data_IF_454185184547
#
_entry.id   IF_454185184547
#
_cell.length_a   1.000
_cell.length_b   1.000
_cell.length_c   1.000
_cell.angle_alpha   90.00
_cell.angle_beta   90.00
_cell.angle_gamma   90.00
#
_symmetry.space_group_name_H-M   'P 1'
#
loop_
_entity.id
_entity.type
_entity.pdbx_description
1 polymer ?
#
# COMPACT_ATOMS: atom_id res chain seq x y z
N UNK A 1 -9.02 10.52 -32.47
CA UNK A 1 -8.48 10.78 -31.26
C UNK A 1 -7.32 11.60 -32.02
N UNK A 2 -6.79 12.45 -31.71
CA UNK A 2 -5.55 13.20 -32.08
C UNK A 2 -4.59 12.59 -31.36
N UNK A 3 -3.36 12.94 -31.84
CA UNK A 3 -2.27 12.22 -32.00
C UNK A 3 -1.78 13.60 -30.74
N UNK A 4 -1.39 12.64 -29.25
CA UNK A 4 -0.74 14.38 -28.31
C UNK A 4 0.28 14.93 -28.90
N UNK A 5 1.40 14.00 -30.13
CA UNK A 5 2.49 14.41 -30.49
C UNK A 5 1.88 16.28 -31.15
N UNK A 6 0.25 16.08 -32.06
CA UNK A 6 0.23 16.71 -32.42
C UNK A 6 -0.54 18.48 -32.02
N UNK A 7 -0.06 18.25 -30.50
CA UNK A 7 -1.25 19.14 -29.87
C UNK A 7 -0.22 20.46 -28.87
N UNK A 8 1.23 20.16 -28.84
CA UNK A 8 2.23 20.73 -28.87
C UNK A 8 3.57 20.57 -29.93
N UNK A 9 3.65 21.60 -30.53
CA UNK A 9 4.81 21.89 -31.21
C UNK A 9 6.27 22.01 -30.94
N UNK A 10 6.29 20.61 -30.36
CA UNK A 10 7.82 20.21 -29.29
C UNK A 10 9.08 20.91 -29.64
N UNK A 11 9.05 21.11 -31.39
CA UNK A 11 10.28 21.49 -32.16
C UNK A 11 10.38 23.04 -31.81
N UNK A 12 9.16 23.63 -31.29
CA UNK A 12 9.32 25.36 -31.39
C UNK A 12 9.22 25.85 -29.90
N UNK A 13 9.23 24.27 -29.05
CA UNK A 13 9.85 25.19 -27.39
C UNK A 13 11.04 24.50 -27.50
N UNK A 14 11.44 23.29 -27.99
CA UNK A 14 13.19 23.20 -28.40
C UNK A 14 13.97 24.39 -28.70
N UNK A 15 13.15 24.87 -29.54
CA UNK A 15 13.71 26.05 -30.48
C UNK A 15 14.15 27.10 -29.74
N UNK A 16 13.02 27.55 -29.31
CA UNK A 16 12.69 28.78 -28.23
C UNK A 16 13.62 28.53 -27.09
N UNK A 17 14.00 27.49 -26.84
CA UNK A 17 14.85 27.04 -25.86
C UNK A 17 16.26 27.04 -26.35
N UNK A 18 16.60 26.53 -27.49
CA UNK A 18 18.03 26.58 -27.47
C UNK A 18 17.97 28.18 -27.88
N UNK A 19 17.70 28.74 -28.70
CA UNK A 19 17.67 30.60 -29.01
C UNK A 19 17.58 31.04 -27.32
N UNK A 20 16.89 30.75 -26.21
CA UNK A 20 17.24 31.40 -24.95
C UNK A 20 18.66 30.63 -24.02
N UNK A 21 19.05 29.86 -24.49
CA UNK A 21 20.29 29.35 -23.81
C UNK A 21 21.69 30.09 -25.07
N UNK A 22 21.72 30.38 -26.30
CA UNK A 22 22.23 31.04 -27.04
C UNK A 22 22.42 32.31 -26.58
N UNK A 23 21.21 33.23 -26.25
CA UNK A 23 21.18 34.25 -25.77
C UNK A 23 21.70 34.95 -24.74
N UNK A 24 21.56 33.77 -23.26
CA UNK A 24 21.83 34.18 -22.01
C UNK A 24 23.38 33.86 -22.66
N UNK A 25 23.77 33.01 -23.23
CA UNK A 25 25.65 32.91 -23.46
C UNK A 25 26.09 34.17 -24.15
N UNK A 26 25.54 34.96 -25.21
CA UNK A 26 25.90 36.24 -25.50
C UNK A 26 25.83 37.45 -24.72
N UNK A 27 25.06 37.45 -23.76
CA UNK A 27 25.02 38.69 -22.60
C UNK A 27 26.41 38.89 -22.11
N UNK A 28 26.34 40.44 -21.99
CA UNK A 28 27.99 40.80 -22.04
C UNK A 28 28.20 41.08 -20.20
N UNK A 29 27.51 40.88 -19.41
CA UNK A 29 27.24 40.78 -17.98
C UNK A 29 27.77 39.05 -17.41
N UNK A 30 28.32 38.99 -16.88
CA UNK A 30 28.85 37.72 -16.31
C UNK A 30 27.51 37.70 -15.17
N UNK A 31 26.45 37.62 -15.31
CA UNK A 31 24.57 37.21 -14.27
C UNK A 31 24.90 35.90 -13.93
N UNK A 32 24.94 35.73 -12.69
CA UNK A 32 24.80 34.28 -11.93
C UNK A 32 23.14 34.44 -12.39
N UNK A 33 22.59 33.51 -13.04
CA UNK A 33 20.81 33.34 -12.76
C UNK A 33 21.16 32.62 -11.61
N UNK A 34 20.40 33.33 -10.84
CA UNK A 34 19.87 32.65 -9.25
C UNK A 34 18.33 32.27 -10.15
N UNK A 35 18.11 31.06 -10.19
CA UNK A 35 16.97 30.11 -10.31
C UNK A 35 16.47 29.66 -9.52
N UNK A 36 15.48 30.82 -9.00
CA UNK A 36 14.42 30.63 -7.53
C UNK A 36 13.33 29.50 -8.06
N UNK A 37 13.83 28.68 -7.37
CA UNK A 37 12.39 27.35 -8.00
C UNK A 37 11.78 27.11 -6.27
N UNK A 38 10.94 27.46 -6.52
CA UNK A 38 9.82 27.06 -5.12
C UNK A 38 9.33 25.82 -5.10
N UNK A 39 10.20 24.75 -4.85
CA UNK A 39 10.68 23.41 -4.45
C UNK A 39 10.00 23.63 -2.78
N UNK A 40 8.44 23.20 -2.94
CA UNK A 40 7.66 22.93 -1.92
C UNK A 40 7.96 21.77 -1.29
N UNK A 41 8.81 20.95 -0.88
CA UNK A 41 8.95 19.60 -0.40
C UNK A 41 8.00 18.90 0.72
N UNK A 42 6.71 17.96 -0.25
CA UNK A 42 5.88 17.79 0.46
C UNK A 42 6.77 16.97 1.84
N UNK A 43 6.41 17.29 2.98
CA UNK A 43 6.79 16.17 4.14
C UNK A 43 6.48 14.84 3.41
N UNK A 44 7.46 14.00 3.75
CA UNK A 44 7.23 12.78 3.25
C UNK A 44 6.11 11.98 4.61
N UNK A 45 5.12 11.64 4.22
CA UNK A 45 4.09 10.99 5.19
C UNK A 45 3.35 9.82 4.62
N UNK A 46 3.13 8.75 5.48
CA UNK A 46 2.55 7.61 5.11
C UNK A 46 1.08 7.82 5.04
N UNK A 47 0.42 8.00 3.79
CA UNK A 47 -0.66 8.53 3.79
C UNK A 47 -1.50 7.11 3.43
N UNK A 48 -2.05 6.29 4.32
CA UNK A 48 -3.22 5.03 4.32
C UNK A 48 -4.45 5.89 4.01
N UNK A 49 -4.61 6.85 2.92
CA UNK A 49 -5.69 7.61 2.72
C UNK A 49 -5.27 8.05 1.26
N UNK A 50 -6.40 8.53 0.42
CA UNK A 50 -5.75 9.78 -0.50
C UNK A 50 -6.21 10.95 0.32
N UNK A 51 -5.73 11.38 0.81
CA UNK A 51 -6.00 13.22 1.56
C UNK A 51 -5.44 14.22 1.98
N UNK A 52 -4.58 14.69 0.58
CA UNK A 52 -4.41 15.78 1.10
C UNK A 52 -4.94 17.14 1.38
N UNK A 53 -6.27 16.87 1.40
CA UNK A 53 -7.56 17.99 1.93
C UNK A 53 -8.42 17.02 2.55
N UNK A 54 -8.49 17.70 3.58
CA UNK A 54 -10.39 16.86 4.71
C UNK A 54 -10.03 15.27 5.07
N UNK A 55 -10.81 15.31 5.93
CA UNK A 55 -11.09 14.07 6.60
C UNK A 55 -10.69 12.96 5.55
N UNK A 56 -9.98 11.74 5.54
CA UNK A 56 -9.49 10.88 5.04
C UNK A 56 -11.05 10.45 4.50
N UNK A 57 -11.12 10.23 2.68
CA UNK A 57 -12.26 9.17 2.01
C UNK A 57 -12.41 8.26 3.24
N UNK A 58 -11.54 7.75 3.55
CA UNK A 58 -11.67 6.29 4.73
C UNK A 58 -12.64 6.54 5.42
N UNK A 59 -12.12 7.81 6.66
CA UNK A 59 -12.79 8.35 7.55
C UNK A 59 -14.50 8.90 7.30
N UNK A 60 -14.15 9.40 5.96
CA UNK A 60 -15.96 9.51 5.20
C UNK A 60 -16.55 8.58 4.36
N UNK A 61 -15.51 7.50 4.90
CA UNK A 61 -16.63 6.21 3.78
C UNK A 61 -16.99 5.35 4.78
N UNK A 62 -16.12 5.30 6.12
CA UNK A 62 -16.78 4.55 7.44
C UNK A 62 -17.70 5.20 8.04
N UNK A 63 -17.93 6.71 7.92
CA UNK A 63 -18.64 7.36 8.63
C UNK A 63 -20.07 7.94 7.75
N UNK A 64 -19.76 7.84 6.02
CA UNK A 64 -21.31 8.65 5.27
C UNK A 64 -21.48 7.43 3.90
N UNK A 65 -20.36 6.17 3.37
CA UNK A 65 -20.67 5.49 2.43
C UNK A 65 -21.07 4.44 3.17
N UNK A 66 -21.48 3.38 4.24
CA UNK A 66 -21.69 2.66 5.31
C UNK A 66 -23.21 3.15 5.37
N UNK A 67 -23.82 4.33 4.69
CA UNK A 67 -25.36 4.14 4.97
C UNK A 67 -26.08 3.58 3.71
N UNK A 68 -25.56 2.53 2.90
CA UNK A 68 -26.69 2.49 1.77
C UNK A 68 -26.57 0.66 1.97
N UNK A 69 -25.83 0.50 3.33
CA UNK A 69 -26.25 -1.10 3.72
C UNK A 69 -26.00 -1.13 5.05
N UNK A 70 -27.58 -1.76 5.31
CA UNK A 70 -28.02 -1.92 6.45
C UNK A 70 -27.07 -2.61 7.31
N UNK A 71 -27.09 -2.46 8.63
CA UNK A 71 -25.67 -3.31 9.56
C UNK A 71 -26.05 -4.96 9.27
N UNK A 72 -25.68 -5.72 7.75
CA UNK A 72 -26.47 -7.06 8.35
C UNK A 72 -25.42 -7.70 9.20
N UNK A 73 -25.71 -8.54 9.89
CA UNK A 73 -24.85 -9.06 10.61
C UNK A 73 -23.54 -10.20 10.00
N UNK A 74 -23.34 -10.11 9.37
CA UNK A 74 -21.91 -10.74 8.36
C UNK A 74 -20.82 -10.08 8.13
N UNK A 75 -20.65 -9.89 9.25
CA UNK A 75 -19.36 -9.58 9.65
C UNK A 75 -17.67 -10.50 8.94
N UNK A 76 -17.80 -10.66 8.08
CA UNK A 76 -16.25 -10.89 6.69
C UNK A 76 -15.21 -11.05 7.89
N UNK A 77 -15.01 -9.71 8.24
CA UNK A 77 -13.97 -9.26 8.69
C UNK A 77 -13.56 -9.67 9.77
N UNK A 78 -14.93 -9.70 10.67
CA UNK A 78 -14.47 -10.57 12.22
C UNK A 78 -14.14 -11.73 12.23
N UNK A 79 -14.91 -12.34 11.18
CA UNK A 79 -14.65 -13.79 10.92
C UNK A 79 -13.26 -14.13 10.54
N UNK A 80 -12.83 -13.33 9.89
CA UNK A 80 -11.12 -13.86 9.17
C UNK A 80 -10.47 -13.29 10.18
N UNK A 81 -10.63 -12.54 11.16
CA UNK A 81 -10.13 -11.90 12.99
C UNK A 81 -9.84 -12.95 13.12
N UNK A 82 -10.98 -14.40 14.01
CA UNK A 82 -11.57 -15.20 14.71
C UNK A 82 -10.28 -16.44 13.88
N UNK A 83 -10.13 -16.45 12.71
CA UNK A 83 -9.38 -17.65 12.26
C UNK A 83 -8.01 -17.06 12.35
N UNK A 84 -7.68 -16.34 12.38
CA UNK A 84 -6.21 -15.98 12.18
C UNK A 84 -5.98 -15.37 10.45
N UNK A 85 -6.98 -15.36 9.77
CA UNK A 85 -6.95 -15.07 8.09
C UNK A 85 -6.52 -13.07 8.23
N UNK A 86 -7.09 -12.81 9.25
CA UNK A 86 -7.04 -11.38 8.71
C UNK A 86 -5.81 -10.98 9.10
N UNK A 87 -4.75 -11.69 9.69
CA UNK A 87 -3.17 -11.28 9.92
C UNK A 87 -2.54 -11.55 8.71
N UNK A 88 -2.70 -12.41 8.21
CA UNK A 88 -2.37 -13.18 6.76
C UNK A 88 -2.27 -12.27 5.78
N UNK A 89 -3.66 -11.55 5.58
CA UNK A 89 -4.03 -10.93 4.44
C UNK A 89 -3.46 -9.39 4.55
N UNK A 90 -3.60 -8.88 5.98
CA UNK A 90 -2.87 -7.84 6.13
C UNK A 90 -1.14 -7.51 6.07
N UNK A 91 -0.49 -8.88 7.01
CA UNK A 91 0.60 -9.09 6.59
C UNK A 91 0.99 -9.01 4.91
N UNK A 92 0.46 -9.71 4.24
CA UNK A 92 0.62 -9.84 2.59
C UNK A 92 0.40 -7.97 2.08
N UNK A 93 -0.54 -7.31 2.58
CA UNK A 93 -0.57 -6.09 2.10
C UNK A 93 0.53 -5.32 2.35
N UNK A 94 0.69 -4.81 3.75
CA UNK A 94 1.50 -4.42 4.16
C UNK A 94 3.69 -4.60 3.82
N UNK A 95 3.54 -5.39 3.70
CA UNK A 95 4.65 -5.94 2.92
C UNK A 95 4.76 -6.09 0.93
N UNK A 96 4.05 -5.59 0.81
CA UNK A 96 3.74 -4.74 -0.72
C UNK A 96 3.70 -6.54 -1.77
N UNK A 97 3.04 -6.90 -1.58
CA UNK A 97 2.72 -8.19 -1.92
C UNK A 97 1.03 -8.05 -2.63
N UNK A 98 0.74 -8.69 -3.58
CA UNK A 98 -0.74 -8.43 -3.93
C UNK A 98 -1.68 -9.29 -3.63
N UNK A 99 -2.92 -8.60 -2.64
CA UNK A 99 -4.03 -9.92 -2.38
C UNK A 99 -4.67 -10.21 -3.27
N UNK A 100 -5.42 -11.06 -3.61
CA UNK A 100 -6.61 -11.42 -4.75
C UNK A 100 -7.78 -11.54 -3.65
N UNK A 101 -9.07 -11.19 -3.76
CA UNK A 101 -10.18 -12.26 -3.03
C UNK A 101 -10.65 -12.40 -4.26
N UNK A 102 -11.56 -13.67 -4.57
CA UNK A 102 -11.74 -14.67 -5.19
C UNK A 102 -13.28 -14.99 -4.21
N UNK A 103 -14.15 -14.53 -5.21
CA UNK A 103 -15.43 -15.37 -5.25
C UNK A 103 -16.80 -15.01 -6.19
N UNK A 104 -17.20 -15.90 -6.68
CA UNK A 104 -18.12 -16.36 -7.75
C UNK A 104 -19.87 -15.65 -6.51
N UNK A 105 -19.71 -16.24 -5.75
CA UNK A 105 -21.26 -16.49 -5.14
C UNK A 105 -21.74 -15.37 -4.17
N UNK A 106 -20.05 -14.91 -3.16
CA UNK A 106 -20.37 -13.39 -2.61
C UNK A 106 -19.89 -12.29 -3.22
N UNK A 107 -19.82 -11.69 -4.62
CA UNK A 107 -18.96 -11.38 -5.30
C UNK A 107 -19.19 -9.64 -4.51
N UNK A 108 -20.24 -8.70 -4.15
CA UNK A 108 -20.91 -8.00 -3.54
C UNK A 108 -20.12 -7.92 -2.10
N UNK A 109 -19.73 -9.21 -1.45
CA UNK A 109 -19.64 -9.18 0.31
C UNK A 109 -17.60 -8.87 0.03
N UNK A 110 -17.24 -9.27 -1.23
CA UNK A 110 -15.92 -9.71 -1.86
C UNK A 110 -15.53 -8.18 -1.86
N UNK A 111 -15.97 -7.40 -3.07
CA UNK A 111 -16.01 -6.15 -3.22
C UNK A 111 -15.84 -5.24 -1.74
N UNK A 112 -16.79 -5.67 -0.92
CA UNK A 112 -17.23 -4.52 0.14
C UNK A 112 -15.82 -4.77 1.28
N UNK A 113 -15.16 -6.32 1.42
CA UNK A 113 -14.57 -6.47 2.55
C UNK A 113 -13.12 -5.63 1.62
N UNK A 114 -13.11 -5.70 0.27
CA UNK A 114 -11.94 -5.14 -0.56
C UNK A 114 -11.70 -3.68 -0.05
N UNK A 115 -12.48 -3.39 -0.20
CA UNK A 115 -12.94 -1.83 0.30
C UNK A 115 -12.22 -1.41 1.57
N UNK A 116 -13.05 -2.46 2.53
CA UNK A 116 -12.36 -2.05 4.29
C UNK A 116 -10.99 -2.71 4.21
N UNK A 117 -10.55 -3.35 3.04
CA UNK A 117 -8.83 -3.75 3.40
C UNK A 117 -7.83 -2.97 2.79
N UNK A 118 -8.47 -1.57 1.80
CA UNK A 118 -7.60 -0.47 1.28
C UNK A 118 -6.77 -0.02 2.64
N UNK A 119 -7.73 0.29 3.76
CA UNK A 119 -6.92 1.07 4.82
C UNK A 119 -5.76 0.30 5.67
N UNK A 120 -4.85 -0.78 5.44
CA UNK A 120 -4.01 -1.17 5.32
C UNK A 120 -2.60 -0.94 3.76
N UNK A 121 -3.52 -0.51 3.11
CA UNK A 121 -2.50 -0.51 2.13
C UNK A 121 -1.62 1.01 2.12
N UNK A 122 -0.20 0.94 2.46
CA UNK A 122 0.73 1.74 2.53
C UNK A 122 0.71 3.38 1.40
N UNK A 123 0.25 4.50 1.28
CA UNK A 123 0.30 4.87 0.14
C UNK A 123 -1.11 4.66 -1.05
N UNK A 124 -1.81 4.31 -0.30
CA UNK A 124 -2.86 4.07 -1.16
C UNK A 124 -3.03 5.31 -2.00
N UNK A 125 -3.18 4.73 -3.70
CA UNK A 125 -3.95 5.54 -4.35
C UNK A 125 -5.19 4.39 -5.11
N UNK A 126 -6.50 4.96 -5.55
CA UNK A 126 -7.18 4.30 -6.18
C UNK A 126 -7.26 3.06 -6.92
N UNK A 127 -6.19 4.14 -8.10
CA UNK A 127 -5.30 3.10 -8.83
C UNK A 127 -4.69 1.53 -8.49
N UNK A 128 -4.60 1.59 -6.90
CA UNK A 128 -3.56 0.53 -6.39
C UNK A 128 -4.40 -0.82 -6.09
N UNK A 129 -6.04 -0.84 -6.54
CA UNK A 129 -6.71 -1.38 -6.58
C UNK A 129 -7.90 -1.63 -7.70
N UNK A 130 -8.34 -2.81 -7.50
CA UNK A 130 -8.95 -3.69 -8.83
C UNK A 130 -9.93 -4.36 -8.54
N UNK A 131 -11.16 -4.35 -9.89
CA UNK A 131 -12.14 -5.00 -9.58
C UNK A 131 -12.29 -5.42 -10.88
N UNK A 132 -12.43 -6.44 -10.95
CA UNK A 132 -12.63 -7.28 -12.42
C UNK A 132 -13.73 -8.33 -12.44
N UNK A 133 -14.53 -8.93 -13.54
CA UNK A 133 -15.07 -10.58 -13.30
C UNK A 133 -13.98 -11.64 -13.17
N UNK A 134 -13.35 -10.94 -14.71
CA UNK A 134 -11.92 -12.16 -14.73
C UNK A 134 -11.21 -11.25 -14.26
N UNK A 135 -10.02 -11.80 -13.87
CA UNK A 135 -8.23 -11.51 -13.71
C UNK A 135 -7.54 -12.18 -14.48
N UNK A 136 -6.37 -11.84 -15.04
CA UNK A 136 -5.13 -13.01 -15.61
C UNK A 136 -4.07 -12.58 -14.14
N UNK A 137 -3.94 -13.65 -13.35
CA UNK A 137 -2.92 -13.71 -12.28
C UNK A 137 -1.45 -12.81 -12.60
N UNK A 138 -1.50 -12.77 -14.11
CA UNK A 138 -0.26 -12.21 -14.25
C UNK A 138 -0.18 -10.50 -13.83
N UNK A 139 -1.66 -10.21 -13.80
CA UNK A 139 -2.10 -8.59 -13.72
C UNK A 139 -1.97 -8.03 -12.42
N UNK A 140 -2.31 -9.17 -11.74
CA UNK A 140 -2.61 -8.90 -10.14
C UNK A 140 -1.45 -8.50 -9.74
N UNK A 141 -0.09 -8.46 -10.01
CA UNK A 141 0.89 -7.63 -9.04
C UNK A 141 0.88 -5.84 -9.59
N UNK A 142 0.32 -5.66 -10.69
CA UNK A 142 0.00 -4.19 -10.32
C UNK A 142 -1.23 -3.65 -9.74
N UNK A 143 -1.91 -4.36 -8.90
CA UNK A 143 -2.69 -3.95 -8.50
C UNK A 143 -2.14 -4.52 -6.68
N UNK A 144 -2.24 -3.86 -5.13
CA UNK A 144 -2.04 -3.81 -4.28
C UNK A 144 -3.46 -4.68 -3.65
N UNK A 145 -4.72 -4.70 -4.52
CA UNK A 145 -5.44 -5.44 -3.96
C UNK A 145 -6.17 -5.78 -5.30
N UNK A 146 -7.15 -6.86 -5.40
CA UNK A 146 -7.67 -7.28 -6.73
C UNK A 146 -8.74 -8.23 -6.23
N UNK A 147 -10.28 -7.89 -6.39
CA UNK A 147 -11.58 -8.47 -6.37
C UNK A 147 -11.59 -9.04 -7.88
N UNK A 148 -12.36 -10.38 -7.63
CA UNK A 148 -12.61 -11.71 -9.11
C UNK A 148 -13.51 -12.53 -8.94
N UNK A 149 -14.19 -12.51 -10.20
CA UNK A 149 -15.11 -14.32 -9.64
C UNK A 149 -14.29 -14.91 -10.30
N UNK A 150 -13.42 -15.04 -11.24
CA UNK A 150 -12.46 -15.88 -11.93
C UNK A 150 -11.32 -15.59 -12.56
N UNK A 151 -10.35 -16.62 -12.01
CA UNK A 151 -8.95 -16.53 -12.79
C UNK A 151 -8.34 -17.08 -13.80
N UNK A 152 -7.61 -16.55 -14.75
CA UNK A 152 -7.03 -17.36 -15.73
C UNK A 152 -5.62 -17.00 -15.34
N UNK A 153 -4.67 -17.62 -16.38
CA UNK A 153 -3.30 -17.65 -16.41
C UNK A 153 -2.62 -18.49 -15.59
N UNK A 154 -1.10 -18.56 -15.45
CA UNK A 154 -0.40 -19.67 -14.98
C UNK A 154 -0.86 -19.71 -13.67
N UNK A 155 -0.84 -20.57 -12.53
CA UNK A 155 -0.81 -20.56 -11.22
C UNK A 155 0.53 -20.63 -10.57
N UNK A 156 1.80 -20.69 -11.22
CA UNK A 156 2.99 -20.61 -10.29
C UNK A 156 3.40 -19.03 -9.95
N UNK A 157 2.86 -18.16 -9.96
CA UNK A 157 2.51 -16.65 -9.42
C UNK A 157 2.38 -16.44 -8.20
N UNK A 158 3.36 -15.65 -7.09
CA UNK A 158 3.44 -15.61 -6.15
C UNK A 158 2.53 -14.71 -5.76
N UNK A 159 1.05 -14.54 -5.46
CA UNK A 159 0.28 -13.77 -5.06
C UNK A 159 -0.81 -14.15 -3.89
N UNK A 160 -0.85 -13.86 -2.94
CA UNK A 160 -1.95 -14.59 -2.15
C UNK A 160 -3.47 -13.94 -2.35
N UNK A 161 -3.79 -15.68 -2.05
CA UNK A 161 -5.68 -15.79 -2.53
C UNK A 161 -6.06 -15.71 -1.36
N UNK A 162 -7.30 -14.99 -1.26
CA UNK A 162 -8.35 -15.26 -0.50
C UNK A 162 -9.63 -15.43 -1.10
N UNK A 163 -9.75 -17.16 -0.90
CA UNK A 163 -11.04 -17.41 -1.66
C UNK A 163 -11.98 -17.83 -0.66
N UNK A 164 -13.42 -16.42 -0.69
CA UNK A 164 -14.56 -16.95 0.06
C UNK A 164 -15.68 -18.10 -0.21
N UNK A 165 -15.24 -18.70 -1.83
CA UNK A 165 -16.37 -19.71 -1.79
C UNK A 165 -15.78 -20.72 -1.18
N UNK A 166 -14.28 -21.25 -1.57
CA UNK A 166 -13.92 -22.28 -0.64
C UNK A 166 -13.34 -22.28 0.57
N UNK A 167 -13.60 -20.77 1.01
CA UNK A 167 -13.35 -20.57 2.69
C UNK A 167 -11.74 -20.98 2.95
N UNK A 168 -11.02 -20.91 1.88
CA UNK A 168 -9.37 -21.05 2.12
C UNK A 168 -8.38 -19.53 1.79
N UNK A 169 -7.62 -19.29 2.28
CA UNK A 169 -5.93 -18.36 2.29
C UNK A 169 -5.21 -19.04 1.87
N UNK A 170 -4.74 -18.86 0.15
CA UNK A 170 -3.60 -19.68 -0.36
C UNK A 170 -1.96 -18.12 -0.30
N UNK A 171 -1.16 -18.28 0.56
CA UNK A 171 -0.50 -17.37 0.09
C UNK A 171 1.02 -16.98 1.25
N UNK A 172 1.40 -15.92 2.00
CA UNK A 172 2.46 -15.82 2.92
C UNK A 172 1.69 -15.79 4.55
N UNK A 173 2.06 -16.66 5.41
CA UNK A 173 1.60 -16.54 6.63
C UNK A 173 2.37 -15.33 7.24
N UNK A 174 1.42 -15.33 8.43
CA UNK A 174 1.84 -13.86 8.94
C UNK A 174 3.10 -14.44 10.15
N UNK A 175 4.51 -14.23 10.56
CA UNK A 175 4.80 -14.75 11.40
C UNK A 175 4.74 -14.10 12.83
N UNK A 176 5.09 -15.58 13.61
CA UNK A 176 4.02 -14.73 15.06
C UNK A 176 5.11 -13.82 15.90
N UNK A 177 6.38 -13.26 15.08
CA UNK A 177 6.95 -12.37 16.01
C UNK A 177 6.44 -11.01 15.65
N UNK A 178 5.99 -10.96 14.16
CA UNK A 178 5.44 -9.66 13.08
C UNK A 178 4.67 -8.97 14.25
N UNK A 179 4.84 -7.00 13.98
CA UNK A 179 3.99 -6.38 14.44
C UNK A 179 2.51 -6.78 14.08
N UNK A 180 2.62 -7.29 13.07
CA UNK A 180 0.64 -7.14 12.20
C UNK A 180 0.15 -8.63 13.47
N UNK A 181 0.91 -10.05 13.78
CA UNK A 181 -0.34 -10.26 14.20
C UNK A 181 0.23 -9.97 16.08
N UNK A 182 0.86 -9.12 16.53
CA UNK A 182 1.10 -8.63 17.75
C UNK A 182 -0.15 -7.91 17.97
N UNK A 183 -0.34 -6.42 16.97
CA UNK A 183 -0.99 -5.82 17.63
C UNK A 183 -2.08 -5.59 16.98
N UNK A 184 -2.23 -6.08 15.77
CA UNK A 184 -3.22 -5.62 14.92
C UNK A 184 -4.66 -7.15 15.23
N UNK A 185 -5.33 -6.54 14.71
CA UNK A 185 -7.07 -7.57 14.97
C UNK A 185 -7.59 -7.15 16.41
N UNK A 186 -6.96 -6.93 17.12
CA UNK A 186 -7.53 -6.21 18.33
C UNK A 186 -8.51 -4.97 18.34
N UNK A 187 -9.77 -5.62 18.84
CA UNK A 187 -11.34 -4.25 19.18
C UNK A 187 -12.20 -5.32 18.18
N UNK A 188 -11.94 -6.57 18.14
CA UNK A 188 -12.82 -7.49 17.18
C UNK A 188 -14.19 -7.58 18.07
N UNK A 189 -14.34 -7.49 19.33
CA UNK A 189 -15.59 -7.51 19.81
C UNK A 189 -16.28 -6.35 20.03
N UNK A 190 -15.79 -5.44 19.48
CA UNK A 190 -16.74 -3.57 19.10
C UNK A 190 -17.40 -3.91 17.46
N UNK A 191 -17.78 -2.79 17.34
CA UNK A 191 -19.04 -2.83 15.97
C UNK A 191 -17.37 -2.87 14.64
N UNK A 192 -17.97 -3.55 13.93
CA UNK A 192 -17.02 -3.04 12.48
C UNK A 192 -15.99 -1.81 12.46
N UNK A 193 -17.07 -0.91 11.98
CA UNK A 193 -16.75 0.43 12.12
C UNK A 193 -15.64 1.24 13.09
N UNK A 194 -16.00 0.51 14.43
CA UNK A 194 -14.46 0.96 15.54
C UNK A 194 -13.65 -0.08 15.33
N UNK A 195 -13.87 -1.71 15.13
CA UNK A 195 -12.72 -1.86 14.85
C UNK A 195 -12.00 -1.45 13.68
N UNK A 196 -12.30 -1.36 12.35
CA UNK A 196 -11.30 -0.37 11.41
C UNK A 196 -10.97 1.03 11.97
N UNK A 197 -11.88 1.69 12.72
CA UNK A 197 -11.07 2.92 13.42
C UNK A 197 -9.67 2.58 14.27
N UNK A 198 -10.07 1.81 15.20
CA UNK A 198 -8.57 1.19 15.53
C UNK A 198 -7.38 0.59 14.70
N UNK A 199 -7.79 -0.08 13.43
CA UNK A 199 -6.95 -0.57 13.69
C UNK A 199 -6.30 0.39 12.75
N UNK A 200 -6.89 1.79 12.10
CA UNK A 200 -5.93 2.73 11.54
C UNK A 200 -5.56 3.24 12.15
N UNK A 201 -5.81 3.69 13.26
CA UNK A 201 -4.97 4.37 14.46
C UNK A 201 -3.76 3.98 14.71
N UNK A 202 -4.12 2.43 15.16
CA UNK A 202 -2.47 1.72 15.22
C UNK A 202 -1.24 1.84 13.97
N UNK A 203 -2.29 1.57 12.71
CA UNK A 203 -0.94 1.99 11.78
C UNK A 203 -0.47 3.11 11.75
N UNK A 204 -1.70 4.53 11.90
CA UNK A 204 -0.97 5.49 12.04
C UNK A 204 0.45 6.01 13.00
N UNK A 205 -0.16 4.81 14.01
CA UNK A 205 0.80 5.15 15.62
C UNK A 205 2.50 4.67 14.66
N UNK A 206 1.95 3.21 14.28
CA UNK A 206 3.12 2.89 13.95
C UNK A 206 3.96 3.25 13.22
N UNK A 207 3.32 3.74 11.80
CA UNK A 207 3.87 4.71 10.76
C UNK A 207 4.53 5.80 11.25
N UNK A 208 3.94 6.47 11.94
CA UNK A 208 4.53 7.54 12.78
C UNK A 208 6.30 7.47 13.54
N UNK A 209 5.62 6.25 14.43
CA UNK A 209 7.26 5.74 14.60
C UNK A 209 8.28 5.50 13.76
N UNK A 210 8.07 5.18 12.79
CA UNK A 210 8.88 4.49 12.00
C UNK A 210 9.52 5.57 10.95
N UNK A 211 8.63 6.72 10.81
CA UNK A 211 9.03 8.32 9.99
C UNK A 211 9.93 8.94 11.18
N UNK A 212 9.43 8.78 12.24
CA UNK A 212 10.81 9.36 13.41
C UNK A 212 11.64 8.45 13.47
N UNK A 213 11.68 7.17 13.42
CA UNK A 213 13.25 6.11 13.38
C UNK A 213 14.13 6.91 11.86
N UNK A 214 12.94 6.72 10.97
CA UNK A 214 14.15 7.11 9.95
C UNK A 214 14.56 8.69 9.50
N UNK A 215 13.86 9.63 10.21
CA UNK A 215 14.23 10.61 10.42
C UNK A 215 15.56 11.30 11.15
N UNK A 216 15.99 10.05 12.39
CA UNK A 216 17.23 10.08 13.07
C UNK A 216 17.74 9.01 12.63
N UNK A 217 18.15 8.55 11.83
CA UNK A 217 18.80 7.87 10.97
C UNK A 217 19.50 8.88 9.70
N UNK A 218 18.58 9.77 9.24
CA UNK A 218 19.20 10.66 7.81
C UNK A 218 20.68 11.57 8.26
N UNK A 219 20.49 11.61 9.92
CA UNK A 219 21.53 12.11 10.87
C UNK A 219 22.48 11.45 11.28
N UNK A 220 22.93 10.31 11.04
CA UNK A 220 23.86 9.33 11.13
C UNK A 220 24.39 9.11 10.09
N UNK A 221 26.13 9.38 10.03
CA UNK A 221 26.42 8.68 8.92
C UNK A 221 27.02 7.73 8.46
N UNK A 222 26.79 6.88 9.47
CA UNK A 222 26.84 5.18 9.30
C UNK A 222 25.96 4.41 10.01
N UNK A 223 25.34 3.25 9.50
CA UNK A 223 24.15 2.48 9.99
C UNK A 223 24.30 1.33 9.30
N UNK A 224 24.51 0.21 10.36
CA UNK A 224 24.66 -1.12 9.55
C UNK A 224 22.68 -1.63 9.93
N UNK A 225 22.74 -2.60 9.12
CA UNK A 225 21.81 -2.93 9.25
C UNK A 225 21.41 -3.89 10.63
N UNK A 226 21.85 -4.49 11.31
CA UNK A 226 21.63 -4.97 12.63
C UNK A 226 21.22 -3.80 13.56
N UNK A 227 22.14 -2.61 13.48
CA UNK A 227 21.91 -1.66 14.74
C UNK A 227 20.32 -0.99 14.23
N UNK A 228 19.67 -1.27 12.71
CA UNK A 228 18.84 -0.92 12.16
C UNK A 228 17.39 -1.51 12.95
N UNK A 229 17.61 -2.84 12.47
CA UNK A 229 17.09 -3.71 13.37
C UNK A 229 16.81 -3.55 14.40
N UNK A 230 18.02 -3.54 15.63
CA UNK A 230 17.93 -3.06 16.74
C UNK A 230 17.03 -2.14 17.37
N UNK A 231 17.33 -0.61 16.63
CA UNK A 231 16.46 0.39 17.12
C UNK A 231 14.76 0.40 16.61
N UNK A 232 14.67 -0.28 15.39
CA UNK A 232 13.12 -0.74 15.08
C UNK A 232 12.91 -1.59 16.05
N UNK A 233 13.43 -2.44 16.61
CA UNK A 233 12.99 -3.49 17.81
C UNK A 233 12.16 -2.56 18.68
N UNK A 234 12.93 -1.79 18.89
CA UNK A 234 12.31 -0.42 20.23
C UNK A 234 10.89 -0.01 19.71
N UNK A 235 10.65 0.46 18.83
CA UNK A 235 9.05 0.39 18.29
C UNK A 235 8.25 -0.50 17.69
N UNK A 236 8.90 -1.79 18.18
CA UNK A 236 8.15 -2.96 18.19
C UNK A 236 7.93 -4.12 16.49
N UNK A 237 8.78 -3.41 15.86
CA UNK A 237 9.13 -4.42 14.52
C UNK A 237 10.31 -5.60 14.84
N UNK A 238 10.24 -5.73 14.43
CA UNK A 238 11.13 -7.80 14.22
C UNK A 238 11.54 -8.40 13.42
N UNK A 239 12.52 -9.19 12.96
CA UNK A 239 13.36 -9.29 11.84
C UNK A 239 12.24 -10.05 10.86
N UNK A 240 11.30 -10.74 11.49
CA UNK A 240 9.95 -10.97 10.75
C UNK A 240 9.53 -10.09 9.73
N UNK A 241 9.43 -8.91 9.88
CA UNK A 241 8.61 -7.41 9.98
C UNK A 241 9.57 -6.91 8.45
N UNK A 242 11.00 -7.29 8.36
CA UNK A 242 11.69 -6.87 7.29
C UNK A 242 11.04 -6.90 5.91
N UNK A 243 9.87 -7.49 5.36
CA UNK A 243 9.61 -7.30 4.32
C UNK A 243 8.53 -6.16 4.17
N UNK A 244 8.09 -6.17 5.32
CA UNK A 244 7.17 -4.83 5.88
C UNK A 244 8.33 -3.24 5.79
N UNK A 245 9.23 -3.44 6.50
CA UNK A 245 10.20 -2.53 6.55
C UNK A 245 10.68 -1.72 5.05
N UNK A 246 11.40 -3.10 3.96
CA UNK A 246 11.91 -2.72 3.28
C UNK A 246 10.98 -2.35 2.06
N UNK A 247 9.36 -2.60 2.38
CA UNK A 247 8.12 -1.79 1.46
C UNK A 247 7.81 -0.39 1.79
N UNK A 248 8.20 -0.28 2.87
CA UNK A 248 8.19 1.47 3.89
C UNK A 248 8.94 2.06 3.18
N UNK A 249 10.16 1.76 3.47
CA UNK A 249 11.58 2.04 2.71
C UNK A 249 11.42 2.75 1.39
N UNK A 250 11.64 1.40 0.46
CA UNK A 250 11.17 1.84 -1.25
C UNK A 250 10.19 2.88 -1.36
N UNK A 251 8.89 3.00 -0.71
CA UNK A 251 7.61 3.55 -1.23
C UNK A 251 7.99 5.12 -0.46
N UNK A 252 8.41 4.82 0.86
CA UNK A 252 9.33 6.68 1.08
C UNK A 252 9.73 7.33 0.15
N UNK A 253 11.12 6.14 -0.27
CA UNK A 253 11.87 7.40 -0.85
C UNK A 253 11.32 7.37 -2.60
N UNK A 254 10.60 6.44 -2.81
CA UNK A 254 10.09 6.58 -4.65
C UNK A 254 8.88 8.11 -4.26
N UNK A 255 8.55 8.37 -3.14
CA UNK A 255 7.55 9.55 -2.95
C UNK A 255 6.27 9.23 -3.28
N UNK A 256 6.20 7.89 -3.41
CA UNK A 256 4.58 7.56 -3.44
C UNK A 256 4.10 7.78 -5.05
N UNK A 257 5.54 7.54 -6.23
CA UNK A 257 5.30 8.13 -7.32
C UNK A 257 4.40 6.75 -8.33
N UNK A 258 4.82 5.57 -7.66
CA UNK A 258 4.21 4.23 -8.37
C UNK A 258 4.72 3.15 -6.60
N UNK A 259 3.54 2.14 -7.18
CA UNK A 259 3.87 0.68 -6.13
C UNK A 259 5.42 -0.10 -6.38
N UNK A 260 6.32 0.07 -5.23
CA UNK A 260 7.44 -0.72 -5.41
C UNK A 260 6.76 -1.88 -5.85
N UNK A 261 7.45 -2.80 -6.79
CA UNK A 261 7.15 -4.28 -7.21
C UNK A 261 8.31 -4.67 -6.28
N UNK A 262 8.54 -5.43 -4.93
CA UNK A 262 9.37 -6.17 -4.64
C UNK A 262 9.45 -7.86 -5.03
N UNK A 263 9.71 -7.96 -6.15
CA UNK A 263 9.85 -9.35 -7.06
C UNK A 263 11.06 -10.08 -6.24
N UNK A 264 12.07 -9.57 -5.61
CA UNK A 264 12.99 -10.54 -4.73
C UNK A 264 12.88 -10.38 -3.20
N UNK A 265 11.74 -9.92 -2.62
CA UNK A 265 11.59 -9.76 -1.44
C UNK A 265 11.26 -10.81 -0.89
N UNK A 266 12.29 -11.97 -0.71
CA UNK A 266 12.48 -13.17 -0.42
C UNK A 266 11.27 -13.53 0.71
N UNK A 267 10.98 -14.88 -0.10
CA UNK A 267 10.23 -16.21 0.52
C UNK A 267 10.27 -15.78 2.15
N UNK A 268 8.83 -15.73 2.05
CA UNK A 268 8.73 -15.57 4.02
C UNK A 268 9.30 -17.08 4.13
N UNK A 269 10.28 -17.01 5.31
CA UNK A 269 11.16 -18.65 5.51
C UNK A 269 9.92 -19.64 6.04
N UNK A 270 8.31 -18.82 6.11
CA UNK A 270 7.36 -19.98 6.13
C UNK A 270 6.87 -20.49 5.12
N UNK A 271 7.53 -20.35 3.85
CA UNK A 271 6.64 -20.90 2.44
C UNK A 271 5.50 -20.21 2.05
N UNK A 272 4.87 -20.94 0.72
CA UNK A 272 3.34 -20.76 0.85
C UNK A 272 2.44 -21.72 1.94
N UNK A 273 1.43 -20.95 2.52
CA UNK A 273 0.94 -22.04 2.91
C UNK A 273 -0.76 -21.78 2.92
N UNK A 274 -1.17 -22.76 2.59
CA UNK A 274 -3.35 -22.78 2.45
C UNK A 274 -3.62 -23.64 3.86
N UNK A 275 -4.91 -22.14 4.15
CA UNK A 275 -5.13 -22.05 5.65
C UNK A 275 -6.63 -21.85 5.40
N UNK A 276 -7.85 -23.02 6.04
CA UNK A 276 -8.89 -22.79 5.99
C UNK A 276 -9.45 -21.99 7.27
N UNK A 277 -10.47 -21.46 6.90
CA UNK A 277 -11.65 -20.30 7.56
C UNK A 277 -12.97 -20.93 7.45
N UNK A 278 -13.32 -22.17 8.09
CA UNK A 278 -14.47 -22.95 8.53
C UNK A 278 -15.51 -21.90 9.92
#
# INVERSE_FOLDING_TARGET
MRDFKKLCNWDEIVQSLQYLTEEICNLPFKSNLATFGKFKEKKPTFDFSDSTNQYSIFVSGVFYRTNSIEDRPNFLLKKLVFHHIFHYCVYTILSGQSLLILSKQSFNEAISLAERMQIFIPFFQPQHSRIDLNIDLSECFKYSLSVAQETYGKSDIQISILDLDNKIYIGEGCPKNSFVQKKMGKGSDQSERVFLLLQHHQLKTISNQFLTKLAEYQKKEKFTFEKMMFEMAQIGFSKDDFPILNYLIHSYFNQQKCRPILMNNNISRTGKIIAPFY
#
